data_IF_787144904286
#
_entry.id   IF_787144904286
#
_cell.length_a   1.000
_cell.length_b   1.000
_cell.length_c   1.000
_cell.angle_alpha   90.00
_cell.angle_beta   90.00
_cell.angle_gamma   90.00
#
_symmetry.space_group_name_H-M   'P 1'
#
loop_
_entity.id
_entity.type
_entity.pdbx_description
1 polymer ?
#
# COMPACT_ATOMS: atom_id res chain seq x y z
N UNK A 1 2.23 17.66 8.19
CA UNK A 1 3.37 18.05 7.64
C UNK A 1 4.13 16.68 6.44
N UNK A 2 3.45 15.42 7.14
CA UNK A 2 4.29 14.06 6.51
C UNK A 2 3.92 13.67 4.90
N UNK A 3 3.00 14.44 4.77
CA UNK A 3 2.35 13.79 3.09
C UNK A 3 4.05 13.45 2.12
N UNK A 4 4.94 15.30 1.99
CA UNK A 4 5.99 15.11 1.28
C UNK A 4 7.10 14.18 1.93
N UNK A 5 7.22 13.86 3.41
CA UNK A 5 8.09 12.86 3.51
C UNK A 5 8.14 11.54 3.23
N UNK A 6 6.36 11.12 3.14
CA UNK A 6 6.31 9.91 2.85
C UNK A 6 6.22 9.61 1.32
N UNK A 7 5.89 10.55 0.79
CA UNK A 7 6.28 10.44 -1.14
C UNK A 7 7.85 10.25 -1.38
N UNK A 8 8.64 11.12 -0.24
CA UNK A 8 9.70 11.12 -0.91
C UNK A 8 10.40 9.33 -0.17
N UNK A 9 10.07 8.70 0.84
CA UNK A 9 10.33 7.35 0.73
C UNK A 9 9.52 6.18 0.29
N UNK A 10 8.22 6.81 -0.10
CA UNK A 10 7.63 5.65 -1.52
C UNK A 10 8.65 5.78 -2.46
N UNK A 11 9.29 6.84 -3.35
CA UNK A 11 9.65 7.30 -4.75
C UNK A 11 11.53 6.32 -4.39
N UNK A 12 11.96 6.60 -3.46
CA UNK A 12 13.21 5.43 -3.16
C UNK A 12 12.92 4.17 -3.42
N UNK A 13 11.87 3.86 -2.31
CA UNK A 13 11.50 2.33 -2.79
C UNK A 13 10.82 1.70 -4.26
N UNK A 14 10.35 2.52 -4.79
CA UNK A 14 10.11 2.40 -6.08
C UNK A 14 11.37 2.21 -6.63
N UNK A 15 12.79 2.80 -6.54
CA UNK A 15 13.85 2.59 -7.70
C UNK A 15 14.62 2.02 -7.36
N UNK A 16 14.28 1.08 -5.85
CA UNK A 16 15.01 -0.02 -5.41
C UNK A 16 14.38 -1.12 -5.85
N UNK A 17 13.64 -0.95 -6.17
CA UNK A 17 12.43 -2.16 -6.23
C UNK A 17 12.49 -3.11 -7.40
N UNK A 18 12.64 -4.05 -7.09
CA UNK A 18 13.47 -5.06 -8.80
C UNK A 18 12.17 -4.91 -9.80
N UNK A 19 12.78 -5.15 -10.62
CA UNK A 19 11.70 -5.55 -11.88
C UNK A 19 11.19 -6.65 -11.99
N UNK A 20 10.00 -7.23 -12.14
CA UNK A 20 9.27 -8.31 -12.03
C UNK A 20 9.50 -8.72 -13.35
N UNK A 21 10.02 -9.46 -14.33
CA UNK A 21 10.32 -10.08 -15.13
C UNK A 21 9.37 -11.00 -15.81
N UNK A 22 8.82 -11.42 -15.00
CA UNK A 22 7.61 -12.87 -14.65
C UNK A 22 6.01 -12.62 -15.11
N UNK A 23 5.65 -11.44 -14.31
CA UNK A 23 4.35 -10.72 -15.17
C UNK A 23 4.87 -9.10 -15.32
N UNK A 24 5.08 -9.18 -16.83
CA UNK A 24 5.10 -7.74 -17.42
C UNK A 24 3.96 -6.63 -17.53
N UNK A 25 2.82 -7.82 -17.56
CA UNK A 25 1.96 -7.10 -17.76
C UNK A 25 1.10 -6.50 -15.94
N UNK A 26 1.56 -6.68 -15.25
CA UNK A 26 1.62 -6.32 -13.47
C UNK A 26 2.45 -6.10 -13.15
N UNK A 27 2.96 -4.29 -13.34
CA UNK A 27 4.19 -3.84 -12.28
C UNK A 27 3.84 -3.42 -11.19
N UNK A 28 4.50 -3.90 -9.77
CA UNK A 28 3.48 -3.55 -8.50
C UNK A 28 4.69 -1.75 -8.55
N UNK A 29 5.52 -1.41 -8.96
CA UNK A 29 6.10 0.06 -9.33
C UNK A 29 4.54 0.99 -9.67
N UNK A 30 4.03 0.12 -10.60
CA UNK A 30 3.04 1.13 -11.15
C UNK A 30 1.39 1.44 -10.33
N UNK A 31 1.32 0.18 -9.43
CA UNK A 31 0.26 -0.14 -8.76
C UNK A 31 0.70 0.93 -6.88
N UNK A 32 1.70 0.90 -6.97
CA UNK A 32 2.12 1.92 -5.92
C UNK A 32 2.40 3.49 -6.24
N UNK A 33 2.89 3.63 -7.40
CA UNK A 33 2.62 4.87 -7.83
C UNK A 33 1.13 5.39 -8.12
N UNK A 34 0.58 4.48 -9.12
CA UNK A 34 -1.18 5.22 -9.21
C UNK A 34 -1.99 5.35 -7.91
N UNK A 35 -1.43 4.48 -6.59
CA UNK A 35 -1.78 4.95 -5.46
C UNK A 35 -1.34 5.82 -4.47
N UNK A 36 -0.44 6.46 -4.74
CA UNK A 36 0.55 7.53 -4.06
C UNK A 36 -0.11 9.22 -5.05
N UNK A 37 -0.89 8.90 -5.88
CA UNK A 37 -1.36 9.76 -6.92
C UNK A 37 -2.44 10.07 -6.62
N UNK A 38 -3.60 8.85 -6.15
CA UNK A 38 -4.60 9.01 -5.71
C UNK A 38 -4.95 9.58 -4.21
N UNK A 39 -4.09 8.95 -3.20
CA UNK A 39 -4.02 9.29 -2.14
C UNK A 39 -3.22 10.38 -1.43
N UNK A 40 -2.01 10.92 -2.12
CA UNK A 40 -1.50 12.08 -1.60
C UNK A 40 -1.65 13.15 -1.99
N UNK A 41 -2.49 13.13 -3.26
CA UNK A 41 -2.53 14.31 -3.93
C UNK A 41 -4.73 14.87 -3.92
N UNK A 42 -4.94 13.05 -3.77
CA UNK A 42 -6.47 14.10 -3.32
C UNK A 42 -6.64 14.47 -2.09
N UNK A 43 -6.82 15.92 -2.40
CA UNK A 43 -8.10 16.64 -1.26
C UNK A 43 -9.11 16.37 -0.70
N UNK A 44 -9.14 16.64 0.56
CA UNK A 44 -10.10 15.83 1.52
C UNK A 44 -11.39 16.52 0.77
N UNK A 45 -11.64 16.63 -0.12
CA UNK A 45 -13.49 16.49 -0.54
C UNK A 45 -14.27 15.67 -1.36
N UNK A 46 -14.35 14.39 -0.96
CA UNK A 46 -14.97 14.01 -1.29
C UNK A 46 -16.29 13.31 0.62
N UNK A 47 -17.13 14.43 1.05
CA UNK A 47 -17.74 14.06 1.77
C UNK A 47 -19.20 13.69 1.43
N UNK A 48 -19.64 12.13 1.14
CA UNK A 48 -20.66 11.62 0.70
C UNK A 48 -21.02 11.29 2.12
N UNK A 49 -22.25 11.78 2.45
CA UNK A 49 -23.01 11.48 3.59
C UNK A 49 -23.74 10.28 3.64
N UNK A 50 -23.06 9.78 5.43
CA UNK A 50 -23.52 8.86 5.63
C UNK A 50 -24.68 7.66 5.36
N UNK A 51 -25.74 8.06 4.77
CA UNK A 51 -27.04 7.72 4.60
C UNK A 51 -27.72 7.76 3.56
N UNK A 52 -26.98 6.78 2.61
CA UNK A 52 -27.76 5.56 1.41
C UNK A 52 -26.80 4.25 1.14
N UNK A 53 -26.56 3.38 1.94
CA UNK A 53 -26.38 2.19 0.66
C UNK A 53 -27.12 0.99 2.54
N UNK A 54 -28.63 1.19 2.45
CA UNK A 54 -29.44 -0.27 2.69
C UNK A 54 -29.13 -1.63 1.51
N UNK A 55 -28.18 -2.37 1.61
CA UNK A 55 -28.27 -3.34 0.79
C UNK A 55 -28.73 -4.88 1.60
N UNK A 56 -30.63 -4.81 1.44
CA UNK A 56 -31.07 -6.45 1.60
C UNK A 56 -30.74 -7.50 1.47
N UNK A 57 -29.83 -8.13 2.06
CA UNK A 57 -29.31 -9.46 2.71
C UNK A 57 -27.93 -9.47 3.34
N UNK A 58 -27.60 -10.68 4.14
CA UNK A 58 -27.00 -10.85 4.91
C UNK A 58 -25.56 -10.89 4.87
N UNK A 59 -25.05 -10.64 3.76
CA UNK A 59 -23.55 -10.56 3.24
C UNK A 59 -22.88 -9.78 3.66
N UNK A 60 -22.10 -9.90 4.51
CA UNK A 60 -20.93 -8.76 4.86
C UNK A 60 -20.01 -7.99 3.48
N UNK A 61 -20.59 -7.25 2.96
CA UNK A 61 -19.55 -6.96 1.90
C UNK A 61 -18.80 -5.35 2.75
N UNK A 62 -17.75 -5.99 2.84
CA UNK A 62 -17.16 -4.66 3.72
C UNK A 62 -17.00 -3.52 2.72
N UNK A 63 -18.18 -2.49 2.76
CA UNK A 63 -17.51 -1.31 1.76
C UNK A 63 -16.96 -0.65 2.71
N UNK A 64 -15.47 -0.09 1.42
CA UNK A 64 -14.37 0.70 2.11
C UNK A 64 -14.78 2.15 2.44
N UNK A 65 -15.14 2.28 3.72
CA UNK A 65 -14.52 3.60 4.57
C UNK A 65 -14.04 4.44 3.69
N UNK A 66 -14.69 5.83 3.09
CA UNK A 66 -13.96 6.99 2.53
C UNK A 66 -12.89 7.32 3.84
N UNK A 67 -11.42 6.69 3.36
CA UNK A 67 -10.55 6.62 3.81
C UNK A 67 -9.44 8.38 3.77
N UNK A 68 -9.86 8.86 5.03
CA UNK A 68 -9.14 9.63 5.78
C UNK A 68 -7.80 9.71 5.86
N UNK A 69 -7.06 10.63 5.00
CA UNK A 69 -5.36 10.52 5.00
C UNK A 69 -5.04 9.94 6.44
N UNK A 70 -4.56 8.43 6.61
CA UNK A 70 -3.73 8.09 7.94
C UNK A 70 -2.03 8.08 8.38
N UNK A 71 -1.65 8.99 8.60
CA UNK A 71 -0.37 9.09 8.58
C UNK A 71 1.05 8.53 8.69
N UNK A 72 -0.11 7.47 10.06
CA UNK A 72 0.68 6.47 11.15
C UNK A 72 0.54 5.40 9.87
N UNK A 73 -0.54 4.96 9.01
CA UNK A 73 -0.38 3.27 8.47
C UNK A 73 -0.09 3.60 7.66
N UNK A 74 0.28 4.91 6.66
CA UNK A 74 1.08 5.14 5.31
C UNK A 74 2.40 4.75 6.21
N UNK A 75 3.04 4.96 6.94
CA UNK A 75 4.26 4.95 7.33
C UNK A 75 5.11 3.95 7.79
N UNK A 76 3.61 3.33 8.55
CA UNK A 76 4.14 1.34 8.78
C UNK A 76 4.04 0.96 7.24
N UNK A 77 3.04 1.25 6.79
CA UNK A 77 3.05 0.66 5.03
C UNK A 77 4.38 0.77 4.26
N UNK A 78 5.04 2.03 4.32
CA UNK A 78 6.70 2.50 3.82
C UNK A 78 7.45 1.34 4.94
N UNK A 79 7.28 1.63 6.22
CA UNK A 79 8.56 0.49 6.89
C UNK A 79 8.60 -0.88 6.73
N UNK A 80 7.34 -1.54 6.18
CA UNK A 80 6.58 -2.99 5.58
C UNK A 80 7.53 -3.00 4.36
N UNK A 81 7.44 -1.98 3.37
CA UNK A 81 8.08 -2.26 2.01
C UNK A 81 9.40 -1.95 2.12
N UNK A 82 9.99 -1.42 3.07
CA UNK A 82 11.33 -1.29 3.32
C UNK A 82 12.16 -2.79 4.11
N UNK A 83 11.36 -3.32 4.89
CA UNK A 83 11.47 -5.05 5.16
C UNK A 83 11.76 -5.91 4.10
N UNK A 84 10.62 -5.62 3.11
CA UNK A 84 10.71 -6.50 1.87
C UNK A 84 11.95 -6.17 0.59
N UNK A 85 12.05 -5.19 0.55
CA UNK A 85 13.56 -4.69 0.06
C UNK A 85 14.92 -4.94 0.69
N UNK A 86 14.35 -5.29 1.45
CA UNK A 86 16.51 -5.63 2.66
C UNK A 86 16.45 -7.31 2.69
N UNK A 87 14.98 -7.87 2.35
CA UNK A 87 14.96 -9.11 2.20
C UNK A 87 15.01 -9.65 3.41
N UNK A 88 14.82 -8.97 4.62
CA UNK A 88 14.67 -9.43 6.26
C UNK A 88 14.25 -10.61 6.67
N UNK A 89 13.42 -11.23 6.13
CA UNK A 89 12.27 -12.12 6.11
C UNK A 89 13.38 -13.54 5.27
N UNK A 90 14.08 -13.58 4.43
CA UNK A 90 14.81 -14.58 4.34
C UNK A 90 15.34 -15.59 4.76
N UNK A 91 15.81 -14.94 5.99
CA UNK A 91 17.20 -15.77 6.70
C UNK A 91 16.08 -16.90 7.84
N UNK A 92 14.80 -16.29 8.23
CA UNK A 92 13.95 -17.25 9.49
C UNK A 92 13.50 -18.58 8.49
N UNK A 93 13.30 -18.62 6.79
CA UNK A 93 13.08 -19.60 6.40
C UNK A 93 14.00 -21.12 5.59
N UNK A 94 15.44 -20.55 5.38
CA UNK A 94 16.15 -21.32 5.44
C UNK A 94 16.86 -22.22 6.84
N UNK A 95 16.05 -22.80 6.77
CA UNK A 95 16.07 -23.54 8.68
C UNK A 95 15.65 -24.91 8.65
N UNK A 96 15.85 -25.90 7.25
CA UNK A 96 15.61 -27.07 7.11
C UNK A 96 16.20 -27.53 6.11
N UNK A 97 17.60 -28.11 6.11
CA UNK A 97 18.31 -28.90 5.24
C UNK A 97 19.63 -29.26 5.91
N UNK A 98 19.70 -30.02 6.89
CA UNK A 98 21.02 -30.63 7.32
C UNK A 98 20.48 -32.18 7.34
N UNK A 99 21.53 -33.34 6.04
CA UNK A 99 20.77 -34.45 6.09
C UNK A 99 21.29 -35.50 7.21
#
# INVERSE_FOLDING_TARGET
>A
MAKPLIHKHYTRILTQWPLDLLRPTVSFQKSIQHRIDHRLTSSPSSSTNPADHVVANGAQATIPTPKIFDEKGELEQVNVLYSFLENRYSKKVSGKSEP
#
